data_IF_388077761353
#
_entry.id   IF_388077761353
#
_cell.length_a   1.000
_cell.length_b   1.000
_cell.length_c   1.000
_cell.angle_alpha   90.00
_cell.angle_beta   90.00
_cell.angle_gamma   90.00
#
_symmetry.space_group_name_H-M   'P 1'
#
loop_
_entity.id
_entity.type
_entity.pdbx_description
1 polymer ?
#
# COMPACT_ATOMS: atom_id res chain seq x y z
N UNK A 1 -9.63 13.65 14.12
CA UNK A 1 -8.47 13.90 13.24
C UNK A 1 -8.84 12.48 12.51
N UNK A 2 -8.55 11.18 13.16
CA UNK A 2 -8.51 9.86 12.71
C UNK A 2 -9.67 9.61 10.94
N UNK A 3 -10.19 10.41 11.26
CA UNK A 3 -11.64 10.33 10.20
C UNK A 3 -11.14 11.16 8.91
N UNK A 4 -10.21 12.06 9.22
CA UNK A 4 -9.85 13.24 7.70
C UNK A 4 -8.11 12.84 7.33
N UNK A 5 -6.89 11.93 8.46
CA UNK A 5 -5.84 11.93 7.87
C UNK A 5 -5.35 10.75 9.02
N UNK A 6 -4.54 9.50 7.64
CA UNK A 6 -3.84 8.77 8.20
C UNK A 6 -2.50 8.78 8.18
N UNK A 7 -1.51 7.98 9.22
CA UNK A 7 -0.14 8.76 8.83
C UNK A 7 0.36 7.11 8.89
N UNK A 8 1.42 6.64 8.00
CA UNK A 8 2.50 5.87 7.81
C UNK A 8 3.93 5.83 7.97
N UNK A 9 4.36 4.87 8.25
CA UNK A 9 5.91 4.99 8.47
C UNK A 9 6.22 5.09 7.25
N UNK A 10 7.38 5.76 6.70
CA UNK A 10 7.84 5.41 5.13
C UNK A 10 9.44 5.22 5.75
N UNK A 11 9.97 5.43 6.84
CA UNK A 11 11.58 5.44 7.13
C UNK A 11 11.46 5.33 8.85
N UNK A 12 12.89 5.23 9.35
CA UNK A 12 13.14 5.18 10.77
C UNK A 12 12.68 6.32 11.41
N UNK A 13 12.62 7.05 10.72
CA UNK A 13 12.07 8.97 11.51
C UNK A 13 11.21 9.98 10.12
N UNK A 14 10.68 9.33 9.33
CA UNK A 14 9.37 10.07 8.47
C UNK A 14 8.37 9.10 8.37
N UNK A 15 7.70 10.38 8.60
CA UNK A 15 5.98 9.61 8.86
C UNK A 15 5.29 10.59 7.61
N UNK A 16 4.84 9.76 6.35
CA UNK A 16 3.52 10.10 5.53
C UNK A 16 2.26 10.27 6.40
N UNK A 17 1.89 11.00 5.75
CA UNK A 17 0.27 11.93 6.02
C UNK A 17 -0.42 12.04 4.97
N UNK A 18 -2.03 10.98 4.85
CA UNK A 18 -2.32 11.17 3.62
C UNK A 18 -3.79 11.20 4.21
N UNK A 19 -4.36 11.52 3.12
CA UNK A 19 -6.33 11.80 3.21
C UNK A 19 -7.01 10.24 3.98
N UNK A 20 -7.42 10.33 4.86
CA UNK A 20 -8.53 8.88 5.26
C UNK A 20 -8.88 8.24 4.23
N UNK A 21 -8.74 6.73 4.04
CA UNK A 21 -8.81 5.74 3.13
C UNK A 21 -8.12 6.24 1.80
N UNK A 22 -6.80 6.55 2.11
CA UNK A 22 -5.96 6.91 0.81
C UNK A 22 -4.47 6.19 1.23
N UNK A 23 -4.24 5.22 0.13
CA UNK A 23 -2.69 4.77 0.47
C UNK A 23 -2.34 4.24 -0.53
N UNK A 24 -1.11 3.34 -0.34
CA UNK A 24 -0.95 2.56 -1.38
C UNK A 24 -1.65 1.63 -2.09
N UNK A 25 -2.40 0.30 -1.30
CA UNK A 25 -3.32 -0.57 -1.53
C UNK A 25 -4.32 -0.01 -2.16
N UNK A 26 -5.72 0.92 -1.65
CA UNK A 26 -6.58 1.54 -2.43
C UNK A 26 -5.95 2.01 -3.31
N UNK A 27 -5.23 2.86 -3.70
CA UNK A 27 -4.60 3.37 -4.84
C UNK A 27 -4.14 2.19 -6.37
N UNK A 28 -3.52 0.58 -5.83
CA UNK A 28 -3.77 -0.19 -6.44
C UNK A 28 -4.69 -0.68 -6.94
N UNK A 29 -5.69 -0.90 -5.91
CA UNK A 29 -7.29 -1.11 -6.29
C UNK A 29 -7.88 -0.88 -7.46
N UNK A 30 -7.58 0.49 -7.20
CA UNK A 30 -8.25 1.57 -8.14
C UNK A 30 -8.09 1.34 -9.63
N UNK A 31 -6.28 1.05 -9.80
CA UNK A 31 -5.67 0.98 -11.02
C UNK A 31 -5.76 -0.52 -11.40
N UNK A 32 -6.10 -1.30 -10.48
CA UNK A 32 -6.46 -2.66 -11.11
C UNK A 32 -8.36 -2.78 -11.77
N UNK A 33 -9.07 -2.46 -10.60
CA UNK A 33 -9.95 -2.01 -11.58
C UNK A 33 -10.82 -1.41 -12.41
N UNK A 34 -9.76 -0.36 -12.90
CA UNK A 34 -9.68 0.60 -14.47
C UNK A 34 -9.55 -0.18 -15.32
N UNK A 35 -7.89 -1.21 -15.23
CA UNK A 35 -7.56 -2.11 -15.97
C UNK A 35 -7.87 -3.24 -16.54
N UNK A 36 -9.05 -3.67 -15.38
CA UNK A 36 -9.64 -5.14 -15.17
C UNK A 36 -8.79 -5.81 -15.08
N UNK A 37 -7.83 -5.45 -14.29
CA UNK A 37 -6.53 -6.75 -13.72
C UNK A 37 -7.47 -7.14 -12.25
N UNK A 38 -7.85 -8.86 -12.50
CA UNK A 38 -7.78 -9.59 -11.16
C UNK A 38 -6.60 -9.50 -10.34
N UNK A 39 -6.83 -9.24 -8.75
CA UNK A 39 -6.11 -9.29 -7.50
C UNK A 39 -5.21 -10.20 -7.50
N UNK A 40 -5.61 -11.29 -8.28
CA UNK A 40 -4.17 -13.07 -8.30
C UNK A 40 -3.43 -12.66 -9.04
N UNK A 41 -3.65 -11.80 -10.27
CA UNK A 41 -2.63 -11.74 -11.17
C UNK A 41 -1.43 -10.40 -11.12
N UNK A 42 -1.69 -9.88 -9.59
CA UNK A 42 -0.47 -9.24 -9.58
C UNK A 42 0.45 -9.17 -8.47
N UNK A 43 1.37 -9.14 -8.63
CA UNK A 43 2.34 -9.00 -7.74
C UNK A 43 3.03 -7.52 -7.30
N UNK A 44 3.03 -7.21 -6.46
CA UNK A 44 3.83 -5.66 -5.45
C UNK A 44 4.89 -6.63 -4.59
N UNK A 45 5.60 -5.80 -4.53
CA UNK A 45 6.88 -5.84 -3.87
C UNK A 45 7.22 -4.81 -2.94
N UNK A 46 7.79 -4.47 -1.54
CA UNK A 46 7.07 -3.71 -0.79
C UNK A 46 8.54 -3.93 0.72
N UNK A 47 8.85 -2.99 1.15
CA UNK A 47 9.82 -3.14 2.37
C UNK A 47 10.00 -2.25 3.67
N UNK A 48 8.78 -1.53 3.39
CA UNK A 48 7.88 -0.51 4.41
C UNK A 48 6.86 -0.29 5.05
N UNK A 49 6.49 0.52 6.37
CA UNK A 49 5.16 0.18 6.39
C UNK A 49 4.09 0.62 5.91
N UNK A 50 4.74 1.64 5.05
CA UNK A 50 3.32 2.00 4.08
C UNK A 50 2.98 1.63 2.58
N UNK A 51 3.93 0.04 2.93
CA UNK A 51 3.36 -0.78 1.72
C UNK A 51 2.45 -1.78 2.28
N UNK A 52 2.59 -2.39 3.49
CA UNK A 52 1.58 -3.45 3.82
C UNK A 52 0.33 -3.37 3.21
N UNK A 53 -0.69 -2.37 2.66
CA UNK A 53 -1.76 -2.16 2.37
C UNK A 53 -1.86 -2.87 0.98
N UNK A 54 -0.89 -2.56 0.30
CA UNK A 54 -0.46 -2.90 -1.28
C UNK A 54 -0.33 -4.42 -1.13
N UNK A 55 0.44 -5.03 -0.36
CA UNK A 55 1.17 -6.05 -0.72
C UNK A 55 -0.47 -7.36 0.03
N UNK A 56 -0.91 -6.45 0.78
CA UNK A 56 -2.06 -7.47 1.39
C UNK A 56 -3.22 -7.59 0.40
N UNK A 57 -3.45 -6.24 -0.39
CA UNK A 57 -4.27 -6.54 -1.57
C UNK A 57 -3.26 -7.53 -2.76
N UNK A 58 -2.71 -7.68 -2.95
CA UNK A 58 -1.85 -8.20 -4.08
C UNK A 58 -2.14 -10.32 -3.79
N UNK A 59 -2.35 -10.94 -4.83
CA UNK A 59 -2.31 -11.81 -4.89
C UNK A 59 -1.06 -12.81 -4.62
N UNK A 60 0.28 -11.80 -4.68
CA UNK A 60 1.55 -12.05 -4.33
C UNK A 60 2.36 -10.81 -3.66
N UNK A 61 2.17 -10.89 -2.84
CA UNK A 61 2.89 -9.85 -1.75
C UNK A 61 4.26 -9.82 -1.10
N UNK A 62 5.28 -9.56 -1.36
CA UNK A 62 6.46 -10.12 -1.39
C UNK A 62 6.93 -8.56 -0.40
N UNK A 63 7.37 -9.57 0.61
CA UNK A 63 8.19 -8.17 1.14
C UNK A 63 9.78 -7.95 1.76
N UNK A 64 10.30 -7.35 1.30
CA UNK A 64 11.92 -7.58 0.97
C UNK A 64 12.76 -7.15 2.17
N UNK A 65 13.49 -7.82 3.40
CA UNK A 65 14.28 -7.31 3.69
C UNK A 65 15.36 -6.45 3.47
N UNK A 66 15.42 -5.15 4.54
CA UNK A 66 16.86 -4.15 4.03
C UNK A 66 17.90 -5.18 5.09
N UNK A 67 18.98 -4.75 4.66
CA UNK A 67 20.39 -5.20 5.52
C UNK A 67 20.93 -3.83 6.09
#
# INVERSE_FOLDING_TARGET
>A
MKDRVVFSKTEPFYYEATAAGVDKGTGLERLCNYLKIAPENVMALGDQANDAPMLEYTGIGVAWGML
#
